data_IF_031717514144
#
_entry.id   IF_031717514144
#
_cell.length_a   1.000
_cell.length_b   1.000
_cell.length_c   1.000
_cell.angle_alpha   90.00
_cell.angle_beta   90.00
_cell.angle_gamma   90.00
#
_symmetry.space_group_name_H-M   'P 1'
#
loop_
_entity.id
_entity.type
_entity.pdbx_description
1 polymer ?
#
# COMPACT_ATOMS: atom_id res chain seq x y z
N UNK A 1 40.22 -37.45 -28.26
CA UNK A 1 39.73 -36.72 -29.48
C UNK A 1 38.65 -35.70 -28.97
N UNK A 2 39.89 -34.12 -28.76
CA UNK A 2 40.06 -33.12 -29.46
C UNK A 2 38.61 -32.26 -29.57
N UNK A 3 38.53 -31.50 -29.04
CA UNK A 3 38.57 -29.73 -28.93
C UNK A 3 38.16 -28.98 -30.10
N UNK A 4 37.81 -28.29 -29.66
CA UNK A 4 37.58 -26.48 -30.37
C UNK A 4 37.15 -25.68 -29.17
N UNK A 5 38.04 -24.77 -28.95
CA UNK A 5 38.59 -24.04 -29.15
C UNK A 5 38.04 -22.62 -28.82
N UNK A 6 38.58 -21.55 -27.24
CA UNK A 6 38.96 -20.63 -27.16
C UNK A 6 38.96 -19.64 -28.07
N UNK A 7 38.73 -18.32 -27.61
CA UNK A 7 38.83 -17.03 -27.64
C UNK A 7 38.13 -16.05 -26.47
N UNK A 8 38.45 -15.44 -25.68
CA UNK A 8 39.85 -14.11 -25.80
C UNK A 8 39.90 -13.63 -24.38
N UNK A 9 40.85 -13.71 -23.51
CA UNK A 9 41.60 -12.45 -23.01
C UNK A 9 41.07 -11.06 -21.97
N UNK A 10 40.89 -11.24 -21.12
CA UNK A 10 42.05 -11.11 -20.61
C UNK A 10 42.15 -9.47 -20.04
N UNK A 11 42.50 -9.08 -18.45
CA UNK A 11 42.84 -7.48 -18.38
C UNK A 11 41.64 -7.31 -17.26
N UNK A 12 41.94 -7.07 -16.28
CA UNK A 12 42.91 -6.80 -15.15
C UNK A 12 42.88 -7.29 -13.74
N UNK A 13 43.68 -8.16 -12.88
CA UNK A 13 43.73 -8.31 -11.54
C UNK A 13 44.84 -7.92 -11.26
N UNK A 14 45.30 -6.73 -10.96
CA UNK A 14 46.51 -5.79 -10.49
C UNK A 14 45.99 -4.55 -10.19
N UNK A 15 46.39 -3.77 -8.67
CA UNK A 15 46.92 -3.93 -8.00
C UNK A 15 45.79 -3.15 -6.64
N UNK A 16 45.97 -3.83 -5.44
CA UNK A 16 47.26 -3.38 -4.42
C UNK A 16 46.87 -4.13 -2.91
N UNK A 17 47.70 -4.52 -2.92
CA UNK A 17 48.32 -5.01 -1.33
C UNK A 17 48.98 -3.95 -0.45
N UNK A 18 49.00 -4.30 0.75
CA UNK A 18 49.56 -3.80 1.76
C UNK A 18 49.70 -2.74 2.90
N UNK A 19 49.03 -2.99 3.55
CA UNK A 19 49.56 -2.06 5.08
C UNK A 19 48.99 -1.07 5.55
N UNK A 20 47.83 -1.07 6.54
CA UNK A 20 48.29 -0.44 8.00
C UNK A 20 47.33 -1.24 8.55
N UNK A 21 47.59 -1.92 9.97
CA UNK A 21 47.06 -1.83 10.95
C UNK A 21 47.22 -0.75 11.71
N UNK A 22 46.08 0.12 12.29
CA UNK A 22 45.96 0.91 14.11
C UNK A 22 44.49 1.36 14.44
N UNK A 23 44.21 1.12 15.15
CA UNK A 23 43.77 1.83 16.32
C UNK A 23 42.43 2.98 15.99
N UNK A 24 41.28 2.61 16.16
CA UNK A 24 40.72 3.66 16.85
C UNK A 24 39.49 4.07 17.03
N UNK A 25 38.47 3.95 17.67
CA UNK A 25 37.65 5.03 17.95
C UNK A 25 36.15 5.08 17.75
N UNK A 26 35.04 4.08 18.58
CA UNK A 26 33.69 4.23 18.59
C UNK A 26 33.16 6.20 18.18
N UNK A 27 33.03 6.08 16.83
CA UNK A 27 31.72 7.68 16.94
C UNK A 27 30.47 7.65 16.21
N UNK A 28 29.40 6.89 17.25
CA UNK A 28 27.79 7.43 16.97
C UNK A 28 28.06 8.12 15.83
N UNK A 29 27.30 7.69 14.28
CA UNK A 29 27.40 8.03 13.14
C UNK A 29 25.38 8.09 12.82
N UNK A 30 24.44 8.86 13.25
CA UNK A 30 22.86 8.76 12.77
C UNK A 30 23.35 9.36 11.31
N UNK A 31 22.82 8.14 10.84
CA UNK A 31 22.80 8.67 9.29
C UNK A 31 21.50 9.48 8.84
N UNK A 32 21.73 10.99 8.92
CA UNK A 32 20.66 11.84 8.36
C UNK A 32 20.84 11.34 6.43
N UNK A 33 19.86 10.98 5.93
CA UNK A 33 19.53 11.44 4.70
C UNK A 33 19.29 12.95 4.50
N UNK A 34 19.97 12.91 3.88
CA UNK A 34 20.43 14.69 2.83
C UNK A 34 19.18 14.71 1.92
N UNK A 35 18.48 15.15 1.65
CA UNK A 35 17.46 15.69 0.47
C UNK A 35 17.72 17.04 0.20
N UNK A 36 18.45 17.33 -1.15
CA UNK A 36 19.13 18.47 -1.03
C UNK A 36 17.75 19.73 -1.27
N UNK A 37 18.62 20.97 -1.48
CA UNK A 37 17.54 21.21 -1.30
C UNK A 37 16.70 22.59 -2.84
N UNK A 38 15.54 21.80 -2.32
CA UNK A 38 14.15 22.38 -2.88
C UNK A 38 13.84 23.93 -2.66
N UNK A 39 13.95 25.24 -3.66
CA UNK A 39 13.31 26.60 -3.41
C UNK A 39 12.52 26.54 -2.05
N UNK A 40 12.82 27.53 -1.59
CA UNK A 40 11.50 27.99 -0.47
C UNK A 40 10.00 28.24 -1.36
N UNK A 41 9.00 27.52 -1.16
CA UNK A 41 7.34 27.74 -0.95
C UNK A 41 7.04 27.95 0.45
N UNK A 42 7.26 29.31 0.75
CA UNK A 42 6.50 29.29 2.31
C UNK A 42 5.34 29.05 2.32
N UNK A 43 5.33 27.54 3.32
CA UNK A 43 3.90 26.91 3.63
C UNK A 43 4.56 26.93 5.82
N UNK A 44 3.62 27.19 6.01
CA UNK A 44 3.50 27.38 7.59
C UNK A 44 3.65 25.95 8.05
N UNK A 45 4.72 25.85 8.91
CA UNK A 45 5.13 24.60 9.54
C UNK A 45 4.33 24.49 10.75
N UNK A 46 3.15 23.52 10.53
CA UNK A 46 2.71 23.22 12.10
C UNK A 46 0.86 22.04 11.68
N UNK A 47 0.35 22.27 11.01
CA UNK A 47 -0.82 21.29 10.71
C UNK A 47 -0.40 19.51 10.04
N UNK A 48 -0.86 19.03 10.60
CA UNK A 48 -0.82 17.17 9.94
C UNK A 48 -1.78 17.59 8.62
N UNK A 49 -1.04 17.24 7.39
CA UNK A 49 -1.01 16.99 6.50
C UNK A 49 -3.17 16.69 6.44
N UNK A 50 -4.35 17.12 6.17
CA UNK A 50 -5.48 16.86 5.96
C UNK A 50 -5.79 15.92 4.61
N UNK A 51 -6.13 14.62 4.91
CA UNK A 51 -6.53 13.64 4.08
C UNK A 51 -7.19 14.45 2.86
N UNK A 52 -6.89 14.40 1.41
CA UNK A 52 -7.63 15.20 0.53
C UNK A 52 -8.91 14.12 0.07
N UNK A 53 -10.05 14.76 -0.03
CA UNK A 53 -11.30 14.15 -0.18
C UNK A 53 -11.21 13.01 -1.61
N UNK A 54 -10.37 13.16 -2.83
CA UNK A 54 -9.75 12.29 -3.43
C UNK A 54 -8.78 10.84 -3.16
N UNK A 55 -8.56 10.99 -2.26
CA UNK A 55 -7.99 9.76 -1.36
C UNK A 55 -8.80 9.16 0.03
N UNK A 56 -9.87 10.15 0.44
CA UNK A 56 -10.66 9.74 1.34
C UNK A 56 -11.56 8.58 0.74
N UNK A 57 -12.21 8.95 -0.61
CA UNK A 57 -13.40 8.40 -1.19
C UNK A 57 -12.20 6.89 -2.25
N UNK A 58 -10.96 7.17 -2.05
CA UNK A 58 -10.40 5.74 -2.96
C UNK A 58 -10.17 4.88 -1.47
N UNK A 59 -9.83 5.24 -1.05
CA UNK A 59 -9.58 4.69 0.63
C UNK A 59 -10.77 3.77 1.18
N UNK A 60 -11.69 4.49 0.97
CA UNK A 60 -13.81 3.92 1.35
C UNK A 60 -13.53 2.88 0.24
N UNK A 61 -13.40 3.18 -1.07
CA UNK A 61 -13.85 2.26 -2.15
C UNK A 61 -13.03 1.47 -2.55
N UNK A 62 -12.00 1.48 -1.84
CA UNK A 62 -11.43 0.05 -1.79
C UNK A 62 -11.70 -0.97 -0.63
N UNK A 63 -12.06 -0.03 0.37
CA UNK A 63 -12.45 -1.21 1.50
C UNK A 63 -14.11 -1.83 1.01
N UNK A 64 -14.65 -1.06 0.47
CA UNK A 64 -16.10 -1.49 0.03
C UNK A 64 -15.38 -2.73 -1.38
N UNK A 65 -14.91 -2.36 -1.95
CA UNK A 65 -14.24 -3.25 -3.03
C UNK A 65 -13.58 -4.76 -2.29
N UNK A 66 -13.02 -4.79 -1.36
CA UNK A 66 -12.10 -5.71 -0.87
C UNK A 66 -13.40 -6.21 -0.05
N UNK A 67 -14.21 -5.66 0.60
CA UNK A 67 -15.53 -6.72 1.15
C UNK A 67 -16.16 -6.93 0.12
N UNK A 68 -16.53 -6.70 -0.83
CA UNK A 68 -17.69 -7.20 -2.30
C UNK A 68 -16.71 -8.89 -2.51
N UNK A 69 -15.25 -8.64 -2.75
CA UNK A 69 -14.31 -9.33 -2.77
C UNK A 69 -14.58 -10.90 -1.87
N UNK A 70 -14.11 -10.41 -0.94
CA UNK A 70 -14.50 -11.31 -0.23
C UNK A 70 -15.88 -12.07 0.44
N UNK A 71 -16.66 -11.21 0.22
CA UNK A 71 -18.22 -12.15 0.14
C UNK A 71 -18.26 -13.01 -0.94
N UNK A 72 -18.14 -12.61 -2.30
CA UNK A 72 -18.13 -13.35 -3.62
C UNK A 72 -17.31 -14.33 -3.84
N UNK A 73 -15.97 -13.60 -3.77
CA UNK A 73 -14.35 -14.83 -4.07
C UNK A 73 -14.23 -15.04 -3.58
N UNK A 74 -14.30 -15.48 -1.90
CA UNK A 74 -13.94 -15.84 -0.77
C UNK A 74 -14.39 -16.19 0.04
N UNK A 75 -16.00 -16.81 -0.57
CA UNK A 75 -16.96 -16.96 -0.18
C UNK A 75 -17.49 -16.89 1.72
N UNK A 76 -17.16 -15.68 1.91
CA UNK A 76 -17.69 -15.22 3.53
C UNK A 76 -19.01 -15.00 2.94
N UNK A 77 -19.64 -15.80 3.14
CA UNK A 77 -21.09 -15.98 3.03
C UNK A 77 -21.83 -15.02 4.67
N UNK A 78 -20.83 -14.93 5.63
CA UNK A 78 -21.24 -14.06 6.82
C UNK A 78 -21.07 -12.87 6.74
N UNK A 79 -20.46 -12.05 5.44
CA UNK A 79 -20.67 -10.72 5.74
C UNK A 79 -22.15 -9.91 4.57
N UNK A 80 -22.38 -8.94 4.76
CA UNK A 80 -23.48 -8.61 4.86
C UNK A 80 -23.68 -8.12 3.26
N UNK A 81 -24.90 -7.54 2.47
CA UNK A 81 -24.72 -6.93 1.48
C UNK A 81 -24.26 -6.04 0.80
N UNK A 82 -23.96 -5.57 -0.84
CA UNK A 82 -23.20 -4.69 -0.71
C UNK A 82 -23.97 -3.08 -0.11
N UNK A 83 -24.81 -3.18 0.19
CA UNK A 83 -25.63 -1.51 0.54
C UNK A 83 -25.37 -1.82 2.44
N UNK A 84 -24.68 -2.66 2.93
CA UNK A 84 -24.26 -2.30 4.11
C UNK A 84 -22.74 -2.33 4.10
N UNK A 85 -21.78 -2.55 3.34
CA UNK A 85 -20.77 -2.02 3.09
C UNK A 85 -20.63 -0.47 2.63
N UNK A 86 -21.33 0.07 2.10
CA UNK A 86 -21.50 1.24 1.66
C UNK A 86 -22.09 2.20 3.06
N UNK A 87 -22.99 1.96 3.41
CA UNK A 87 -23.71 2.56 4.90
C UNK A 87 -22.27 2.77 5.76
N UNK A 88 -21.49 1.42 5.91
CA UNK A 88 -20.16 1.23 6.76
C UNK A 88 -19.20 2.19 6.63
N UNK A 89 -18.87 2.34 5.37
CA UNK A 89 -18.15 3.13 4.36
C UNK A 89 -18.59 4.73 5.12
N UNK A 90 -19.64 5.17 4.72
CA UNK A 90 -19.98 5.84 5.48
C UNK A 90 -19.96 6.42 6.94
N UNK A 91 -20.08 5.42 7.44
CA UNK A 91 -20.25 5.73 8.84
C UNK A 91 -18.79 5.71 9.23
N UNK A 92 -17.61 4.74 9.29
CA UNK A 92 -16.14 5.17 8.95
C UNK A 92 -15.74 6.67 8.58
N UNK A 93 -16.34 7.23 7.28
CA UNK A 93 -15.81 8.80 7.14
C UNK A 93 -16.03 9.58 8.24
N UNK A 94 -17.55 9.57 8.79
CA UNK A 94 -18.32 10.73 9.79
C UNK A 94 -17.64 10.36 10.74
N UNK A 95 -17.29 9.14 11.58
CA UNK A 95 -16.27 8.71 12.87
C UNK A 95 -14.66 9.66 12.43
N UNK A 96 -14.45 9.69 11.15
CA UNK A 96 -13.17 10.40 10.99
C UNK A 96 -12.62 11.85 11.10
N UNK A 97 -14.31 12.26 10.98
CA UNK A 97 -14.97 13.93 10.84
C UNK A 97 -14.72 14.52 9.45
N UNK A 98 -14.71 13.10 8.32
CA UNK A 98 -15.17 13.75 7.41
C UNK A 98 -16.06 14.02 6.31
N UNK A 99 -15.69 14.85 5.65
CA UNK A 99 -17.60 15.63 4.75
C UNK A 99 -18.06 14.92 3.78
N UNK A 100 -19.15 13.72 4.37
CA UNK A 100 -19.39 12.54 3.82
C UNK A 100 -20.18 12.72 2.07
N UNK A 101 -20.47 14.25 2.09
CA UNK A 101 -21.96 14.47 1.39
C UNK A 101 -20.92 15.07 0.18
N UNK A 102 -19.53 14.91 0.14
CA UNK A 102 -18.65 14.92 -1.46
C UNK A 102 -18.48 13.96 -1.72
N UNK A 103 -19.42 12.65 -1.47
CA UNK A 103 -18.50 11.17 -1.87
C UNK A 103 -19.48 10.92 -2.89
N UNK A 104 -20.27 11.39 -3.67
CA UNK A 104 -21.31 10.88 -5.00
C UNK A 104 -20.61 9.89 -5.52
N UNK A 105 -19.63 9.93 -5.80
CA UNK A 105 -18.63 8.74 -6.96
C UNK A 105 -18.52 7.35 -6.19
N UNK A 106 -18.34 7.13 -4.77
CA UNK A 106 -18.23 6.30 -3.99
C UNK A 106 -18.35 4.94 -4.20
N UNK A 107 -19.89 4.73 -4.37
CA UNK A 107 -20.35 3.31 -5.22
C UNK A 107 -19.63 3.14 -6.51
N UNK A 108 -19.44 3.70 -7.48
CA UNK A 108 -19.10 3.68 -8.54
C UNK A 108 -17.76 3.25 -8.76
N UNK A 109 -16.94 3.95 -8.22
CA UNK A 109 -15.44 3.90 -7.90
C UNK A 109 -15.43 2.30 -6.93
N UNK A 110 -16.32 1.74 -6.33
CA UNK A 110 -15.95 0.78 -5.48
C UNK A 110 -16.20 -0.60 -6.26
N UNK A 111 -17.64 -0.43 -7.40
CA UNK A 111 -17.46 -1.15 -7.91
C UNK A 111 -16.33 -1.61 -8.99
N UNK A 112 -15.80 -0.35 -9.63
CA UNK A 112 -14.69 -0.40 -10.82
C UNK A 112 -13.83 -0.87 -10.06
N UNK A 113 -12.99 -1.18 -9.18
CA UNK A 113 -12.21 -1.53 -7.73
C UNK A 113 -12.43 -2.86 -7.70
N UNK A 114 -13.88 -3.46 -7.66
CA UNK A 114 -13.97 -5.12 -7.57
C UNK A 114 -13.91 -5.54 -8.75
N UNK A 115 -14.51 -4.66 -9.89
CA UNK A 115 -13.97 -5.61 -11.68
C UNK A 115 -12.49 -5.56 -11.50
N UNK A 116 -11.78 -4.56 -11.02
CA UNK A 116 -10.30 -4.62 -11.23
C UNK A 116 -9.68 -6.02 -10.36
N UNK A 117 -10.00 -5.59 -8.72
CA UNK A 117 -9.87 -7.05 -8.26
C UNK A 117 -9.68 -8.75 -8.87
N UNK A 118 -11.22 -8.98 -9.63
CA UNK A 118 -11.61 -9.83 -10.22
C UNK A 118 -10.73 -10.32 -11.53
N UNK A 119 -9.96 -9.36 -11.78
CA UNK A 119 -9.52 -9.38 -13.27
C UNK A 119 -7.44 -9.19 -12.91
N UNK A 120 -7.29 -8.96 -11.98
CA UNK A 120 -6.11 -8.32 -11.79
C UNK A 120 -5.12 -9.64 -12.16
N UNK A 121 -5.20 -10.73 -11.87
CA UNK A 121 -4.47 -12.33 -11.82
C UNK A 121 -4.03 -12.35 -10.65
N UNK A 122 -3.25 -12.01 -9.87
CA UNK A 122 -3.35 -12.00 -8.85
C UNK A 122 -4.02 -13.62 -8.22
N UNK A 123 -3.46 -14.79 -7.80
CA UNK A 123 -4.45 -15.68 -7.24
C UNK A 123 -5.15 -15.93 -5.96
N UNK A 124 -6.91 -16.29 -6.34
CA UNK A 124 -7.72 -15.63 -5.00
C UNK A 124 -7.10 -15.99 -4.14
N UNK A 125 -6.58 -17.25 -3.71
CA UNK A 125 -5.70 -17.78 -2.09
C UNK A 125 -5.05 -16.24 -1.74
N UNK A 126 -4.47 -16.01 -2.80
CA UNK A 126 -3.91 -14.99 -2.14
C UNK A 126 -4.30 -13.32 -1.72
N UNK A 127 -5.74 -13.07 -2.76
CA UNK A 127 -6.14 -12.00 -2.35
C UNK A 127 -6.93 -12.18 -1.10
N UNK A 128 -7.74 -13.26 -1.18
CA UNK A 128 -8.12 -14.07 0.16
C UNK A 128 -7.88 -13.54 1.48
N UNK A 129 -6.47 -14.86 1.50
CA UNK A 129 -5.39 -14.37 2.82
C UNK A 129 -5.09 -12.97 2.90
N UNK A 130 -5.06 -12.32 2.06
CA UNK A 130 -4.45 -10.53 2.16
C UNK A 130 -5.84 -9.91 2.96
N UNK A 131 -6.63 -9.53 2.32
CA UNK A 131 -8.34 -8.92 2.62
C UNK A 131 -8.80 -9.68 3.74
N UNK A 132 -8.88 -10.92 4.19
CA UNK A 132 -9.23 -10.98 5.66
C UNK A 132 -8.25 -10.77 6.99
N UNK A 133 -7.36 -10.84 6.32
CA UNK A 133 -6.15 -10.03 7.71
C UNK A 133 -6.43 -8.39 7.36
N UNK A 134 -6.09 -7.90 6.30
CA UNK A 134 -6.17 -6.01 6.09
C UNK A 134 -7.56 -5.66 6.08
N UNK A 135 -8.54 -5.98 6.32
CA UNK A 135 -9.65 -5.33 6.46
C UNK A 135 -10.53 -6.11 7.01
N UNK A 136 -9.92 -6.39 8.50
CA UNK A 136 -10.84 -7.03 9.75
C UNK A 136 -11.34 -6.19 10.44
N UNK A 137 -10.69 -4.65 10.70
CA UNK A 137 -11.39 -3.46 11.29
C UNK A 137 -12.73 -3.19 10.36
N UNK A 138 -12.72 -3.42 9.22
CA UNK A 138 -13.92 -2.99 8.75
C UNK A 138 -15.25 -3.71 8.47
N UNK A 139 -14.41 -5.06 8.51
CA UNK A 139 -15.46 -6.12 8.95
C UNK A 139 -16.21 -5.82 9.81
N UNK A 140 -15.47 -6.07 11.38
CA UNK A 140 -15.66 -5.15 12.59
C UNK A 140 -17.11 -4.16 12.53
N UNK A 141 -16.49 -3.23 11.87
CA UNK A 141 -17.74 -1.94 11.51
C UNK A 141 -18.95 -2.30 10.87
N UNK A 142 -18.67 -3.52 10.24
CA UNK A 142 -20.18 -3.77 9.61
C UNK A 142 -21.02 -4.49 10.71
N UNK A 143 -20.48 -4.78 11.66
CA UNK A 143 -21.71 -5.98 12.41
C UNK A 143 -22.39 -4.50 13.57
N UNK A 144 -21.76 -3.79 13.80
CA UNK A 144 -22.79 -2.85 14.12
C UNK A 144 -23.23 -1.41 13.26
N UNK A 145 -23.36 -1.91 12.38
CA UNK A 145 -23.91 -1.10 11.09
C UNK A 145 -25.49 -1.40 10.52
N UNK A 146 -25.82 -2.69 10.11
CA UNK A 146 -26.75 -3.98 10.14
C UNK A 146 -28.08 -3.41 11.45
#
# INVERSE_FOLDING_TARGET
>A
MQLSSLKSLSSLRALFSAKTALLGLCCLGLAACQNAPKKPSTAPTGAAASVSVNEQINQLASLVAASKYLRVQCERSDLPDDGVFLKTAMKVAAQKGWDTRRYTSLPQLSENLYQGLVKDGTPKTTQCSAFNRSIAPFIDAMRTTR
#
